data_IF_377007289419
#
_entry.id   IF_377007289419
#
_cell.length_a   1.000
_cell.length_b   1.000
_cell.length_c   1.000
_cell.angle_alpha   90.00
_cell.angle_beta   90.00
_cell.angle_gamma   90.00
#
_symmetry.space_group_name_H-M   'P 1'
#
loop_
_entity.id
_entity.type
_entity.pdbx_description
1 polymer ?
#
# COMPACT_ATOMS: atom_id res chain seq x y z
N UNK A 1 29.58 16.54 -35.48
CA UNK A 1 27.88 16.73 -35.43
C UNK A 1 28.09 18.55 -34.81
N UNK A 2 26.61 19.15 -35.08
CA UNK A 2 26.73 20.67 -34.90
C UNK A 2 26.75 20.34 -33.57
N UNK A 3 27.32 21.47 -32.72
CA UNK A 3 26.93 21.71 -31.38
C UNK A 3 25.85 21.56 -30.37
N UNK A 4 24.66 22.07 -31.13
CA UNK A 4 23.65 22.42 -30.76
C UNK A 4 22.77 20.71 -30.84
N UNK A 5 23.59 19.77 -31.74
CA UNK A 5 22.99 18.73 -31.79
C UNK A 5 23.37 17.76 -30.62
N UNK A 6 25.07 17.98 -30.28
CA UNK A 6 25.48 17.46 -29.01
C UNK A 6 24.78 18.15 -27.84
N UNK A 7 24.22 19.31 -27.76
CA UNK A 7 23.51 19.93 -26.48
C UNK A 7 22.33 18.92 -26.15
N UNK A 8 21.54 19.01 -27.61
CA UNK A 8 20.38 18.25 -27.87
C UNK A 8 20.43 16.90 -27.26
N UNK A 9 21.39 16.13 -27.27
CA UNK A 9 21.83 14.30 -27.09
C UNK A 9 21.90 14.00 -25.90
N UNK A 10 22.76 15.63 -25.19
CA UNK A 10 22.90 15.14 -23.55
C UNK A 10 21.85 15.57 -22.76
N UNK A 11 20.76 16.18 -23.45
CA UNK A 11 19.59 16.59 -22.83
C UNK A 11 18.83 15.86 -22.53
N UNK A 12 18.85 15.49 -23.69
CA UNK A 12 17.65 14.08 -23.64
C UNK A 12 18.21 12.68 -23.21
N UNK A 13 19.65 12.14 -22.73
CA UNK A 13 20.38 11.71 -22.18
C UNK A 13 19.98 11.58 -20.83
N UNK A 14 20.45 13.17 -20.14
CA UNK A 14 19.74 13.52 -19.12
C UNK A 14 18.34 13.23 -18.48
N UNK A 15 17.11 13.96 -18.97
CA UNK A 15 15.84 13.70 -19.03
C UNK A 15 15.95 12.14 -19.22
N UNK A 16 16.55 10.63 -19.48
CA UNK A 16 16.28 9.75 -19.59
C UNK A 16 16.74 9.38 -18.37
N UNK A 17 17.78 9.53 -17.55
CA UNK A 17 17.90 8.93 -16.17
C UNK A 17 17.45 9.83 -15.41
N UNK A 18 16.51 11.14 -15.64
CA UNK A 18 15.45 11.15 -14.72
C UNK A 18 14.28 10.04 -15.00
N UNK A 19 14.54 9.03 -14.88
CA UNK A 19 13.92 8.02 -14.66
C UNK A 19 12.70 8.53 -14.19
N UNK A 20 11.23 8.19 -14.22
CA UNK A 20 10.11 8.71 -13.23
C UNK A 20 9.82 7.36 -12.86
N UNK A 21 11.01 7.03 -11.52
CA UNK A 21 10.91 6.15 -10.54
C UNK A 21 9.76 6.81 -10.11
N UNK A 22 9.22 5.65 -9.66
CA UNK A 22 7.63 5.70 -9.36
C UNK A 22 6.76 6.98 -9.07
N UNK A 23 5.80 7.49 -9.78
CA UNK A 23 4.29 7.61 -9.48
C UNK A 23 4.23 7.12 -8.15
N UNK A 24 4.44 7.15 -6.99
CA UNK A 24 4.32 6.41 -5.72
C UNK A 24 2.54 7.00 -5.70
N UNK A 25 2.15 5.17 -6.20
CA UNK A 25 0.56 5.61 -6.17
C UNK A 25 0.52 5.79 -4.20
N UNK A 26 0.15 6.83 -4.26
CA UNK A 26 0.23 6.97 -2.42
C UNK A 26 -1.09 6.43 -1.94
N UNK A 27 -0.79 5.50 -1.23
CA UNK A 27 -2.76 5.16 -0.23
C UNK A 27 -3.06 6.88 -0.06
N UNK A 28 -4.34 6.76 -0.20
CA UNK A 28 -5.58 7.70 0.62
C UNK A 28 -5.72 7.44 1.76
N UNK A 29 -6.56 8.85 2.45
CA UNK A 29 -7.09 8.60 3.72
C UNK A 29 -8.40 7.77 3.71
N UNK A 30 -9.02 8.03 2.87
CA UNK A 30 -10.37 6.97 2.23
C UNK A 30 -10.04 5.53 2.58
N UNK A 31 -8.92 5.04 1.66
CA UNK A 31 -8.04 3.66 1.96
C UNK A 31 -7.88 3.31 2.83
N UNK A 32 -7.08 4.39 4.02
CA UNK A 32 -7.07 4.11 5.35
C UNK A 32 -8.05 3.99 6.34
N UNK A 33 -8.94 4.77 6.11
CA UNK A 33 -10.43 4.64 6.84
C UNK A 33 -10.93 3.34 6.47
N UNK A 34 -11.24 2.93 5.15
CA UNK A 34 -11.96 1.37 4.66
C UNK A 34 -10.86 0.21 5.31
N UNK A 35 -9.39 0.20 5.43
CA UNK A 35 -8.73 -1.11 6.40
C UNK A 35 -9.21 -0.38 8.10
N UNK A 36 -9.02 0.25 8.34
CA UNK A 36 -9.70 0.31 9.66
C UNK A 36 -11.17 0.09 10.45
N UNK A 37 -11.74 0.09 9.46
CA UNK A 37 -13.28 -0.03 9.27
C UNK A 37 -13.73 -1.62 9.19
N UNK A 38 -12.96 -2.33 7.80
CA UNK A 38 -13.50 -3.31 7.40
C UNK A 38 -12.17 -4.63 7.80
N UNK A 39 -11.31 -3.87 8.22
CA UNK A 39 -9.99 -5.04 8.69
C UNK A 39 -9.93 -5.44 10.31
N UNK A 40 -11.10 -4.15 10.95
CA UNK A 40 -11.14 -3.82 12.55
C UNK A 40 -10.80 -5.65 13.17
N UNK A 41 -11.11 -6.09 12.82
CA UNK A 41 -11.75 -7.07 13.24
C UNK A 41 -10.05 -8.10 13.97
N UNK A 42 -9.21 -8.01 12.76
CA UNK A 42 -8.32 -8.71 12.70
C UNK A 42 -7.29 -7.67 13.25
N UNK A 43 -7.00 -6.27 13.00
CA UNK A 43 -6.35 -5.24 13.73
C UNK A 43 -6.08 -4.73 14.69
N UNK A 44 -7.25 -4.54 15.74
CA UNK A 44 -7.00 -3.90 16.82
C UNK A 44 -6.48 -4.82 18.26
N UNK A 45 -6.40 -4.14 18.81
CA UNK A 45 -5.76 -4.39 19.88
C UNK A 45 -6.47 -5.33 20.63
N UNK A 46 -7.69 -4.36 21.23
CA UNK A 46 -8.87 -5.06 22.18
C UNK A 46 -9.85 -6.42 21.59
N UNK A 47 -9.27 -6.76 20.73
CA UNK A 47 -10.09 -8.17 20.32
C UNK A 47 -10.22 -9.29 21.67
N UNK A 48 -9.05 -9.39 22.60
CA UNK A 48 -9.48 -10.41 23.41
C UNK A 48 -9.10 -11.51 22.65
N UNK A 49 -9.02 -12.17 21.75
CA UNK A 49 -9.06 -13.64 20.74
C UNK A 49 -8.03 -13.42 19.78
N UNK A 50 -6.88 -14.28 19.35
CA UNK A 50 -5.77 -14.20 18.56
C UNK A 50 -6.87 -13.75 16.96
N UNK A 51 -6.69 -12.76 16.60
CA UNK A 51 -7.44 -12.09 15.34
C UNK A 51 -7.20 -12.82 13.97
N UNK A 52 -8.79 -12.92 13.89
CA UNK A 52 -8.70 -14.24 12.71
C UNK A 52 -8.43 -14.03 11.69
N UNK A 53 -7.06 -14.74 10.83
CA UNK A 53 -7.03 -14.05 9.71
C UNK A 53 -7.74 -13.99 8.28
N UNK A 54 -7.45 -12.52 8.09
CA UNK A 54 -9.10 -12.13 6.80
C UNK A 54 -9.37 -13.96 5.61
N UNK A 55 -10.16 -13.73 5.65
CA UNK A 55 -10.75 -14.79 4.44
C UNK A 55 -10.45 -14.07 3.09
N UNK A 56 -9.81 -14.86 2.59
CA UNK A 56 -9.07 -14.58 1.12
C UNK A 56 -10.43 -13.55 0.41
N UNK A 57 -11.24 -13.85 0.20
CA UNK A 57 -12.74 -13.41 -0.46
C UNK A 57 -13.47 -12.54 0.56
N UNK A 58 -12.93 -12.17 1.85
CA UNK A 58 -13.44 -11.09 2.23
C UNK A 58 -13.46 -9.53 2.19
N UNK A 59 -14.22 -8.65 2.47
CA UNK A 59 -14.49 -6.88 2.35
C UNK A 59 -12.78 -6.82 2.65
N UNK A 60 -12.50 -7.08 3.71
CA UNK A 60 -11.04 -6.38 4.39
C UNK A 60 -10.20 -7.16 3.24
N UNK A 61 -10.05 -7.87 2.38
CA UNK A 61 -9.12 -8.19 1.81
C UNK A 61 -9.14 -7.54 0.33
N UNK A 62 -10.54 -7.19 0.18
CA UNK A 62 -10.94 -6.17 -1.03
C UNK A 62 -10.29 -4.86 -0.75
N UNK A 63 -10.72 -4.21 0.05
CA UNK A 63 -10.09 -3.15 0.62
C UNK A 63 -8.64 -2.80 0.50
N UNK A 64 -7.86 -4.43 1.18
CA UNK A 64 -6.28 -4.43 0.84
C UNK A 64 -6.03 -4.35 -0.59
N UNK A 65 -6.64 -4.75 -1.35
CA UNK A 65 -6.25 -4.83 -2.83
C UNK A 65 -6.65 -3.17 -3.27
N UNK A 66 -7.32 -2.90 -2.80
CA UNK A 66 -7.90 -1.26 -3.74
C UNK A 66 -6.81 -0.63 -3.27
N UNK A 67 -5.98 -0.90 -2.19
CA UNK A 67 -4.31 0.27 -1.83
C UNK A 67 -3.23 -0.37 -3.01
N UNK A 68 -2.78 0.84 -3.69
CA UNK A 68 -1.68 0.24 -4.46
C UNK A 68 -0.24 -0.24 -3.92
N UNK A 69 -0.03 -1.16 -4.58
CA UNK A 69 0.73 -2.57 -4.08
C UNK A 69 0.42 -2.95 -2.91
N UNK A 70 -0.48 -2.95 -2.24
CA UNK A 70 -1.08 -3.27 -0.61
C UNK A 70 -0.12 -2.93 -0.15
N UNK A 71 0.24 -1.30 -0.33
CA UNK A 71 1.25 -0.37 0.40
C UNK A 71 0.87 -0.58 1.81
N UNK A 72 0.75 -1.58 2.88
CA UNK A 72 0.15 -1.35 4.31
C UNK A 72 1.06 -0.59 5.50
N UNK A 73 2.29 -0.61 4.96
CA UNK A 73 3.59 1.23 5.47
C UNK A 73 2.94 1.84 5.39
N UNK A 74 2.56 2.91 3.97
CA UNK A 74 1.46 3.79 3.60
C UNK A 74 0.18 3.95 4.23
N UNK A 75 -0.71 2.40 4.59
CA UNK A 75 -1.45 2.78 5.61
C UNK A 75 -1.23 3.04 6.93
N UNK A 76 -0.48 2.96 7.44
CA UNK A 76 0.42 2.68 8.80
C UNK A 76 0.80 3.80 8.75
N UNK A 77 1.18 4.63 8.29
CA UNK A 77 2.32 5.88 8.53
C UNK A 77 1.57 6.89 8.60
N UNK A 78 -0.02 6.85 7.58
CA UNK A 78 -0.89 7.93 7.70
C UNK A 78 -2.29 7.56 9.01
N UNK A 79 -2.25 7.00 9.79
CA UNK A 79 -2.92 6.84 10.89
C UNK A 79 -2.36 7.47 11.66
N UNK A 80 -3.55 8.47 12.80
CA UNK A 80 -3.22 9.40 13.73
C UNK A 80 -2.30 8.75 14.85
N UNK A 81 -1.74 8.97 16.32
CA UNK A 81 -1.52 8.43 17.35
C UNK A 81 -2.84 7.63 17.98
N UNK A 82 -3.93 8.56 17.66
CA UNK A 82 -5.03 7.44 18.24
C UNK A 82 -5.80 6.05 17.47
N UNK A 83 -5.59 6.08 16.29
CA UNK A 83 -5.40 4.71 15.14
C UNK A 83 -4.55 3.91 15.74
N UNK A 84 -3.37 4.65 15.77
CA UNK A 84 -1.88 3.23 16.44
C UNK A 84 -2.16 3.01 17.58
N UNK A 85 -2.61 3.57 18.69
CA UNK A 85 -2.76 2.93 19.51
C UNK A 85 -4.16 1.57 20.00
N UNK A 86 -4.49 2.41 18.95
CA UNK A 86 -6.00 1.00 18.84
C UNK A 86 -5.45 -0.15 18.02
N UNK A 87 -5.07 0.03 17.21
CA UNK A 87 -4.31 -1.12 16.14
C UNK A 87 -3.16 -1.75 16.48
N UNK A 88 -2.47 -2.59 16.27
CA UNK A 88 -1.66 -3.90 16.32
C UNK A 88 -0.91 -3.71 15.12
N UNK A 89 0.24 -2.34 14.81
CA UNK A 89 1.14 -2.35 13.75
C UNK A 89 1.48 -3.81 13.26
N UNK A 90 2.01 -4.85 13.58
CA UNK A 90 2.37 -5.83 13.24
C UNK A 90 1.20 -6.71 12.39
N UNK A 91 -0.19 -6.80 12.48
CA UNK A 91 -1.40 -7.15 12.00
C UNK A 91 -1.66 -6.24 10.74
N UNK A 92 -2.03 -4.86 10.64
CA UNK A 92 -1.92 -3.95 9.52
C UNK A 92 -1.14 -4.01 8.50
N UNK A 93 0.47 -4.68 8.84
CA UNK A 93 1.71 -4.81 7.87
C UNK A 93 1.48 -6.04 7.56
N UNK A 94 1.04 -7.13 7.83
CA UNK A 94 0.90 -8.23 7.53
C UNK A 94 -0.01 -8.41 6.38
N UNK A 95 -1.50 -7.41 6.47
CA UNK A 95 -2.42 -7.63 5.56
C UNK A 95 -1.98 -7.73 3.82
N UNK A 96 -0.89 -7.01 3.85
CA UNK A 96 -0.25 -7.20 2.19
C UNK A 96 0.09 -8.74 1.85
N UNK A 97 0.16 -9.50 3.07
CA UNK A 97 1.00 -11.12 2.60
C UNK A 97 -0.75 -11.57 2.23
N UNK A 98 -1.99 -11.65 3.57
CA UNK A 98 -3.10 -12.43 3.83
C UNK A 98 -3.84 -12.40 2.51
N UNK A 99 -3.91 -10.90 1.43
CA UNK A 99 -4.62 -10.60 0.65
C UNK A 99 -4.28 -10.51 -0.46
N UNK A 100 -2.76 -11.33 -0.77
CA UNK A 100 -2.28 -11.53 -2.23
C UNK A 100 -3.80 -11.96 -2.62
N UNK A 101 -3.79 -11.54 -3.80
CA UNK A 101 -4.28 -12.16 -4.99
C UNK A 101 -4.21 -13.63 -4.98
N UNK A 102 -4.96 -14.52 -5.53
CA UNK A 102 -5.18 -15.84 -5.34
C UNK A 102 -4.10 -15.83 -7.34
N UNK A 103 -3.28 -17.09 -7.43
CA UNK A 103 -2.97 -17.39 -9.04
C UNK A 103 -4.73 -17.40 -9.28
N UNK A 104 -4.22 -16.48 -10.90
CA UNK A 104 -5.57 -17.22 -11.61
C UNK A 104 -4.68 -18.35 -12.29
N UNK A 105 -5.48 -19.60 -12.37
CA UNK A 105 -5.20 -20.99 -12.97
C UNK A 105 -5.99 -20.66 -14.51
N UNK A 106 -4.96 -20.21 -15.28
CA UNK A 106 -5.67 -19.77 -16.32
C UNK A 106 -4.66 -21.12 -17.30
#
# INVERSE_FOLDING_TARGET
MPPKVVAAVLLLLVCAVISPHHVTAVCTDAQKAAILQDCKFYIRSASGRPGNIPAHKSVCCDRVRDVPDRDMQCIYDRCTNAEKAQNVQQRILSLKEFCKPLPVMV
#
